data_IF_622842275221
#
_entry.id   IF_622842275221
#
_cell.length_a   1.000
_cell.length_b   1.000
_cell.length_c   1.000
_cell.angle_alpha   90.00
_cell.angle_beta   90.00
_cell.angle_gamma   90.00
#
_symmetry.space_group_name_H-M   'P 1'
#
loop_
_entity.id
_entity.type
_entity.pdbx_description
1 polymer ?
#
# COMPACT_ATOMS: atom_id res chain seq x y z
N UNK A 1 -2.34 2.23 1.80
CA UNK A 1 -2.23 3.02 3.15
C UNK A 1 -2.10 4.50 2.52
N UNK A 2 -2.51 5.51 3.55
CA UNK A 2 -2.39 6.87 3.88
C UNK A 2 -1.81 7.53 4.98
N UNK A 3 -1.00 8.11 4.59
CA UNK A 3 -0.08 9.15 5.93
C UNK A 3 -0.85 9.72 6.30
N UNK A 4 -1.99 10.80 5.83
CA UNK A 4 -2.46 11.71 6.61
C UNK A 4 -3.53 11.22 7.68
N UNK A 5 -4.11 9.80 7.53
CA UNK A 5 -4.91 9.50 7.95
C UNK A 5 -4.45 7.91 8.88
N UNK A 6 -3.30 7.78 8.73
CA UNK A 6 -2.56 7.18 9.41
C UNK A 6 -3.03 5.72 10.03
N UNK A 7 -3.04 5.41 8.27
CA UNK A 7 -4.12 3.80 8.81
C UNK A 7 -3.19 2.87 7.26
N UNK A 8 -3.96 1.77 7.68
CA UNK A 8 -4.06 1.05 6.15
C UNK A 8 -5.49 0.60 5.86
N UNK A 9 -5.41 0.39 4.82
CA UNK A 9 -7.00 -0.03 3.93
C UNK A 9 -6.62 -0.92 3.37
N UNK A 10 -7.99 -2.36 3.24
CA UNK A 10 -7.41 -3.58 2.68
C UNK A 10 -8.71 -3.85 1.87
N UNK A 11 -8.77 -4.16 0.32
CA UNK A 11 -9.32 -4.21 -0.29
C UNK A 11 -9.14 -5.39 -0.92
N UNK A 12 -10.34 -6.27 -1.32
CA UNK A 12 -10.65 -7.12 -2.42
C UNK A 12 -11.37 -7.07 -2.71
N UNK A 13 -11.18 -7.13 -4.45
CA UNK A 13 -12.35 -6.58 -5.30
C UNK A 13 -13.36 -5.34 -5.55
N UNK A 14 -12.73 -4.70 -4.80
CA UNK A 14 -13.36 -2.93 -4.55
C UNK A 14 -14.32 -3.21 -3.19
N UNK A 15 -13.92 -4.20 -2.40
CA UNK A 15 -14.85 -3.87 -1.50
C UNK A 15 -13.56 -4.00 -0.24
N UNK A 16 -13.86 -2.65 0.73
CA UNK A 16 -13.37 -3.04 2.16
C UNK A 16 -13.35 -4.48 2.70
N UNK A 17 -12.29 -5.06 3.47
CA UNK A 17 -12.18 -6.06 4.11
C UNK A 17 -11.53 -5.94 5.72
N UNK A 18 -10.91 -4.45 5.39
CA UNK A 18 -10.26 -4.49 6.54
C UNK A 18 -9.87 -3.13 6.83
N UNK A 19 -9.26 -2.53 7.59
CA UNK A 19 -8.60 -0.84 8.30
C UNK A 19 -8.05 -1.26 9.64
N UNK A 20 -6.44 -0.86 10.14
CA UNK A 20 -5.97 -0.55 10.90
C UNK A 20 -4.90 0.44 10.84
N UNK A 21 -4.61 1.13 12.33
CA UNK A 21 -4.61 2.15 12.93
C UNK A 21 -2.40 1.91 12.11
N UNK A 22 -1.96 2.91 12.02
CA UNK A 22 -0.17 2.88 11.85
C UNK A 22 0.40 3.63 12.51
N UNK A 23 1.38 3.26 13.33
CA UNK A 23 2.10 4.81 13.78
C UNK A 23 3.94 4.83 13.31
N UNK A 24 4.23 5.48 13.52
CA UNK A 24 5.78 5.64 12.94
C UNK A 24 6.05 6.87 11.80
N UNK A 25 4.63 7.04 11.19
CA UNK A 25 4.08 7.73 9.32
C UNK A 25 4.79 9.42 9.89
N UNK A 26 4.54 9.64 11.07
CA UNK A 26 5.07 11.05 11.02
C UNK A 26 6.83 11.23 10.85
N UNK A 27 7.29 10.11 10.95
CA UNK A 27 8.80 10.27 10.62
C UNK A 27 9.21 10.01 9.12
N UNK A 28 7.67 9.81 8.39
CA UNK A 28 7.86 9.23 6.80
C UNK A 28 7.31 10.54 6.30
N UNK A 29 8.71 10.95 5.44
CA UNK A 29 8.34 12.02 4.40
C UNK A 29 7.91 12.30 3.15
N UNK A 30 6.38 11.53 3.04
CA UNK A 30 5.74 11.02 1.75
C UNK A 30 5.18 12.29 0.98
N UNK A 31 5.77 12.35 -0.43
CA UNK A 31 5.47 13.35 -1.26
C UNK A 31 4.93 13.01 -2.37
N UNK A 32 4.01 12.50 -2.06
CA UNK A 32 3.21 11.57 -3.70
C UNK A 32 2.35 10.71 -3.47
N UNK A 33 2.03 9.92 -4.55
CA UNK A 33 1.49 8.46 -4.15
C UNK A 33 2.52 7.44 -5.36
N UNK A 34 2.51 6.54 -4.38
CA UNK A 34 3.42 5.57 -4.89
C UNK A 34 3.02 3.78 -5.06
N UNK A 35 2.66 3.68 -6.23
CA UNK A 35 2.24 1.95 -6.51
C UNK A 35 3.57 0.92 -6.67
N UNK A 36 3.01 -0.02 -5.71
CA UNK A 36 3.72 -1.28 -5.75
C UNK A 36 3.46 -2.39 -6.18
N UNK A 37 3.23 -3.34 -7.29
CA UNK A 37 3.18 -4.58 -7.10
C UNK A 37 3.79 -5.54 -6.20
N UNK A 38 3.43 -6.67 -5.39
CA UNK A 38 3.58 -8.11 -4.82
C UNK A 38 4.16 -8.72 -5.75
N UNK A 39 5.71 -9.18 -5.83
CA UNK A 39 6.54 -9.67 -7.14
C UNK A 39 6.21 -11.23 -6.28
N UNK A 40 6.72 -12.35 -7.53
CA UNK A 40 6.53 -14.10 -6.95
C UNK A 40 7.82 -14.05 -5.61
N UNK A 41 9.13 -13.12 -5.44
CA UNK A 41 10.35 -13.53 -4.92
C UNK A 41 9.60 -13.40 -3.12
N UNK A 42 10.16 -14.20 -2.46
CA UNK A 42 9.56 -14.06 -0.59
C UNK A 42 11.41 -14.32 -0.56
N UNK A 43 11.63 -13.48 0.51
CA UNK A 43 13.10 -13.46 1.14
C UNK A 43 13.53 -14.41 2.28
N UNK A 44 14.30 -14.64 2.94
CA UNK A 44 14.55 -15.76 4.05
C UNK A 44 13.79 -15.47 5.46
N UNK A 45 13.50 -14.79 5.37
CA UNK A 45 12.13 -13.83 6.64
C UNK A 45 11.01 -14.29 6.22
N UNK A 46 10.59 -14.50 4.84
CA UNK A 46 8.93 -14.63 4.97
C UNK A 46 8.59 -13.49 4.51
N UNK A 47 9.68 -11.97 3.94
CA UNK A 47 8.79 -10.87 3.52
C UNK A 47 9.22 -11.21 2.07
N UNK A 48 7.95 -10.75 1.32
CA UNK A 48 7.71 -10.16 -0.03
C UNK A 48 8.28 -9.29 -0.80
N UNK A 49 8.75 -9.40 -1.63
CA UNK A 49 10.11 -8.40 -2.26
C UNK A 49 8.65 -7.50 -3.34
N UNK A 50 8.93 -6.03 -3.36
CA UNK A 50 7.82 -5.38 -3.93
C UNK A 50 8.74 -4.54 -5.28
N UNK A 51 7.57 -4.68 -6.33
CA UNK A 51 8.08 -3.74 -7.63
C UNK A 51 7.42 -2.47 -7.43
N UNK A 52 8.18 -1.35 -7.78
CA UNK A 52 7.53 0.27 -8.22
C UNK A 52 6.77 -0.23 -9.19
N UNK A 53 5.69 0.43 -9.62
CA UNK A 53 5.25 -0.07 -10.78
C UNK A 53 4.60 1.29 -11.35
N UNK A 54 4.11 2.50 -10.35
CA UNK A 54 4.01 4.08 -10.73
C UNK A 54 4.18 4.63 -9.39
N UNK A 55 4.89 6.08 -9.84
CA UNK A 55 5.03 7.10 -9.03
C UNK A 55 4.62 8.19 -9.65
N UNK A 56 3.52 9.14 -8.37
CA UNK A 56 3.55 10.45 -8.45
C UNK A 56 3.93 11.39 -7.39
N UNK A 57 4.88 12.55 -7.82
CA UNK A 57 5.32 12.42 -7.00
C UNK A 57 6.98 12.57 -7.17
N UNK A 58 7.81 12.87 -5.67
CA UNK A 58 9.44 12.00 -5.78
C UNK A 58 9.92 11.22 -5.78
N UNK A 59 11.02 10.67 -5.99
CA UNK A 59 11.43 9.07 -5.50
C UNK A 59 10.67 8.55 -4.52
N UNK A 60 10.16 7.03 -4.90
CA UNK A 60 9.71 5.88 -4.40
C UNK A 60 10.41 5.94 -2.88
N UNK A 61 9.50 5.86 -1.93
CA UNK A 61 10.13 5.15 -0.79
C UNK A 61 10.94 3.95 -0.52
N UNK A 62 11.69 3.51 -0.24
CA UNK A 62 12.35 2.07 0.14
C UNK A 62 11.01 1.22 1.44
N UNK A 63 10.83 0.36 1.02
CA UNK A 63 9.46 -0.40 1.69
C UNK A 63 10.00 -0.93 2.89
N UNK A 64 11.16 -1.53 2.89
CA UNK A 64 11.60 -2.61 3.45
C UNK A 64 12.50 -1.69 4.50
N UNK A 65 13.03 -0.36 4.09
CA UNK A 65 12.90 1.04 5.10
C UNK A 65 11.65 1.45 5.84
N UNK A 66 10.63 1.49 4.98
CA UNK A 66 9.43 2.04 5.53
C UNK A 66 9.37 1.00 7.02
N UNK A 67 9.36 -0.44 6.75
CA UNK A 67 8.95 -1.37 7.54
C UNK A 67 9.20 -1.11 9.07
N UNK A 68 10.54 -1.18 9.02
CA UNK A 68 11.22 -1.21 10.25
C UNK A 68 11.11 0.02 10.62
N UNK A 69 10.06 1.37 10.17
CA UNK A 69 10.19 2.65 10.70
C UNK A 69 8.31 2.77 11.24
N UNK A 70 7.65 2.35 10.31
CA UNK A 70 6.57 1.89 10.81
C UNK A 70 5.67 0.76 11.82
N UNK A 71 4.35 1.11 12.71
CA UNK A 71 4.57 -0.07 13.55
C UNK A 71 2.27 -0.43 13.42
N UNK A 72 2.26 -1.29 13.50
CA UNK A 72 0.71 -1.59 13.73
C UNK A 72 0.09 -3.01 14.55
N UNK A 73 -0.71 -3.60 14.49
CA UNK A 73 -1.27 -4.47 15.25
C UNK A 73 -0.63 -5.73 14.31
N UNK A 74 1.01 -6.52 15.48
CA UNK A 74 1.58 -8.05 14.99
C UNK A 74 0.27 -8.69 13.90
N UNK A 75 -0.91 -9.19 15.20
CA UNK A 75 -1.69 -10.32 14.25
C UNK A 75 -2.33 -9.75 13.13
N UNK A 76 -3.07 -8.56 13.27
CA UNK A 76 -3.46 -7.82 11.67
C UNK A 76 -2.35 -7.90 11.01
N UNK A 77 -1.25 -7.71 11.10
CA UNK A 77 -0.05 -7.51 9.93
C UNK A 77 -0.29 -9.13 9.58
N UNK A 78 -0.23 -9.59 10.25
CA UNK A 78 0.13 -11.90 9.57
C UNK A 78 -1.24 -11.82 9.16
N UNK A 79 -2.38 -11.22 9.55
CA UNK A 79 -3.68 -11.54 8.84
C UNK A 79 -3.66 -10.98 7.53
N UNK A 80 -3.53 -10.04 6.65
CA UNK A 80 -2.97 -9.03 5.98
C UNK A 80 -1.73 -9.82 4.94
N UNK A 81 -0.51 -10.07 5.57
CA UNK A 81 0.60 -11.05 5.27
C UNK A 81 -0.16 -12.22 4.10
N UNK A 82 -0.94 -12.79 4.93
CA UNK A 82 -1.49 -14.24 4.23
C UNK A 82 -2.74 -13.53 3.33
N UNK A 83 -3.08 -12.71 3.00
CA UNK A 83 -3.81 -12.24 1.75
C UNK A 83 -3.13 -11.52 0.89
N UNK A 84 -2.15 -11.28 0.55
CA UNK A 84 -0.73 -11.09 -0.42
C UNK A 84 -0.16 -12.12 -1.19
N UNK A 85 -0.82 -12.33 -2.47
CA UNK A 85 -0.66 -13.00 -3.57
C UNK A 85 0.45 -12.16 -4.62
N UNK A 86 1.14 -12.72 -5.06
CA UNK A 86 1.62 -12.03 -6.45
C UNK A 86 0.54 -10.89 -7.05
N UNK A 87 0.99 -9.78 -7.96
CA UNK A 87 0.38 -9.42 -8.17
C UNK A 87 -0.98 -7.97 -7.44
N UNK A 88 -0.86 -8.42 -5.72
CA UNK A 88 -1.61 -7.97 -5.38
C UNK A 88 -0.83 -6.22 -5.37
N UNK A 89 -1.62 -5.43 -5.25
CA UNK A 89 -1.44 -3.51 -5.13
C UNK A 89 -1.23 -3.36 -3.56
N UNK A 90 -0.19 -2.55 -3.33
CA UNK A 90 0.04 -1.49 -2.50
C UNK A 90 0.20 -0.18 -3.00
N UNK A 91 -0.41 0.53 -2.40
CA UNK A 91 -0.66 2.32 -2.65
C UNK A 91 -0.33 2.58 -1.53
N UNK A 92 0.76 3.83 -1.85
CA UNK A 92 0.98 4.27 -0.45
C UNK A 92 0.69 5.79 -0.85
N UNK A 93 0.31 6.66 0.07
CA UNK A 93 -0.37 7.70 -0.60
C UNK A 93 0.01 9.55 0.92
N UNK A 94 0.36 10.34 0.56
CA UNK A 94 0.35 10.84 1.47
C UNK A 94 -1.32 12.22 0.99
N UNK A 95 -2.38 11.30 0.18
CA UNK A 95 -3.56 12.21 0.14
C UNK A 95 -4.21 11.20 1.32
N UNK A 96 -5.45 12.27 1.70
CA UNK A 96 -6.38 11.33 2.92
C UNK A 96 -7.19 10.70 2.11
N UNK A 97 -7.55 9.55 2.66
CA UNK A 97 -9.13 8.66 2.23
C UNK A 97 -10.22 9.70 2.28
N UNK A 98 -11.09 9.94 1.30
CA UNK A 98 -12.26 10.43 1.34
C UNK A 98 -13.04 9.54 0.99
N UNK A 99 -14.58 10.17 1.08
CA UNK A 99 -15.84 9.26 0.22
C UNK A 99 -15.32 9.52 -1.64
N UNK A 100 -14.75 10.33 -1.98
CA UNK A 100 -14.62 10.76 -3.30
C UNK A 100 -13.57 9.66 -4.04
N UNK A 101 -12.39 9.64 -2.73
CA UNK A 101 -11.41 8.87 -3.60
C UNK A 101 -12.03 7.34 -3.73
N UNK A 102 -13.01 6.92 -3.17
CA UNK A 102 -13.66 5.43 -3.46
C UNK A 102 -13.80 5.56 -5.40
N UNK A 103 -13.06 4.86 -5.50
CA UNK A 103 -13.56 3.57 -7.04
C UNK A 103 -14.75 3.19 -6.75
N UNK A 104 -15.61 3.36 -7.30
CA UNK A 104 -16.72 2.47 -7.51
C UNK A 104 -16.73 1.53 -8.43
N UNK A 105 -17.80 0.73 -8.15
CA UNK A 105 -17.46 -0.34 -9.14
C UNK A 105 -18.02 0.00 -10.57
N UNK A 106 -16.53 -0.58 -11.24
CA UNK A 106 -16.44 -0.47 -12.54
C UNK A 106 -15.39 0.93 -13.05
N UNK A 107 -14.72 1.35 -12.40
CA UNK A 107 -13.33 2.24 -12.37
C UNK A 107 -12.82 1.59 -13.47
N UNK A 108 -12.81 1.69 -14.50
CA UNK A 108 -11.25 1.24 -15.70
C UNK A 108 -10.46 1.99 -15.65
N UNK A 109 -9.22 1.78 -15.11
CA UNK A 109 -7.82 1.82 -15.53
C UNK A 109 -7.06 1.58 -16.40
N UNK A 110 -6.85 1.46 -17.83
CA UNK A 110 -6.44 1.48 -18.76
C UNK A 110 -6.50 2.19 -19.73
N UNK A 111 -5.05 3.22 -19.67
CA UNK A 111 -5.40 3.95 -21.03
C UNK A 111 -3.76 3.76 -21.64
N UNK A 112 -3.88 2.86 -23.00
CA UNK A 112 -2.62 2.93 -23.52
C UNK A 112 -2.52 3.21 -24.60
N UNK A 113 -1.87 4.97 -24.54
CA UNK A 113 -1.28 5.33 -25.67
C UNK A 113 -0.20 4.99 -26.45
N UNK A 114 -0.40 4.39 -27.98
CA UNK A 114 0.33 4.18 -28.79
C UNK A 114 1.24 5.22 -29.37
#
# INVERSE_FOLDING_TARGET
MSAPDRKIYVYRNGVEIGRAPVGGLETVRLSGTYVYAADTTIDSNGQRDWISTASVGKRPPDLKDLEKRISTDPSYLQDIRALISPGTTLVLTNAPVTNQTHSSPGFSILSASQ
#
